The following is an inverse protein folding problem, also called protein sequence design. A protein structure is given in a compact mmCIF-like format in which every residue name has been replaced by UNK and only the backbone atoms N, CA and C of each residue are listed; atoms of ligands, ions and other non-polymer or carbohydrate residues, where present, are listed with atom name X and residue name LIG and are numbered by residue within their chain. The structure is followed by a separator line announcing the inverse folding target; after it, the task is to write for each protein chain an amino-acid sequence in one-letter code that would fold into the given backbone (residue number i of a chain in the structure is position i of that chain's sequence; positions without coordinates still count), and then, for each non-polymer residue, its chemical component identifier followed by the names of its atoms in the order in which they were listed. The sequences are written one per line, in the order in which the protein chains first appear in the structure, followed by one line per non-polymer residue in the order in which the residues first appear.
data_IF_284434776224
#
_entry.id   IF_284434776224
#
_cell.length_a   1.000
_cell.length_b   1.000
_cell.length_c   1.000
_cell.angle_alpha   90.00
_cell.angle_beta   90.00
_cell.angle_gamma   90.00
#
_symmetry.space_group_name_H-M   'P 1'
#
loop_
_entity.id
_entity.type
_entity.pdbx_description
1 polymer ?
#
# COMPACT_ATOMS: atom_id res chain seq x y z
N UNK A 1 13.81 1.17 12.52
CA UNK A 1 13.60 -0.09 11.29
C UNK A 1 12.36 0.16 12.25
N UNK A 2 11.00 0.01 11.23
CA UNK A 2 9.67 -0.48 11.51
C UNK A 2 9.32 -1.21 10.22
N UNK A 3 8.68 -2.44 10.72
CA UNK A 3 7.64 -3.18 9.64
C UNK A 3 6.21 -2.63 9.69
N UNK A 4 5.96 -1.99 8.41
CA UNK A 4 4.11 -1.97 8.58
C UNK A 4 3.57 -3.27 8.34
N UNK A 5 2.42 -2.92 9.47
CA UNK A 5 1.50 -4.36 9.48
C UNK A 5 0.83 -4.27 8.54
N UNK A 6 0.06 -5.22 7.58
CA UNK A 6 -0.43 -5.75 6.72
C UNK A 6 -0.37 -4.35 5.71
N UNK A 7 0.86 -3.98 5.24
CA UNK A 7 1.31 -3.00 4.29
C UNK A 7 0.54 -2.47 3.00
N UNK A 8 0.07 -4.44 2.40
CA UNK A 8 -0.24 -4.05 1.26
C UNK A 8 -2.07 -3.74 1.28
N UNK A 9 -2.51 -4.12 2.51
CA UNK A 9 -3.77 -4.11 2.51
C UNK A 9 -4.12 -2.54 2.89
N UNK A 10 -3.35 -1.35 2.78
CA UNK A 10 -3.61 -0.23 2.74
C UNK A 10 -3.37 0.02 1.54
N UNK A 11 -3.11 -0.25 0.62
CA UNK A 11 -3.02 0.32 -1.24
C UNK A 11 -4.21 -0.41 -1.76
N UNK A 12 -4.82 0.80 -2.38
CA UNK A 12 -6.14 0.94 -3.19
C UNK A 12 -5.69 0.37 -4.72
N UNK A 13 -6.69 -0.40 -5.13
CA UNK A 13 -6.29 -0.71 -6.51
C UNK A 13 -6.60 -0.05 -7.46
N UNK A 14 -6.07 0.39 -8.64
CA UNK A 14 -6.77 1.04 -9.51
C UNK A 14 -7.32 0.15 -10.62
N UNK A 15 -6.95 -1.14 -10.96
CA UNK A 15 -7.68 -1.92 -11.63
C UNK A 15 -8.86 -2.65 -10.92
N UNK A 16 -9.83 -3.17 -11.88
CA UNK A 16 -10.98 -3.78 -11.60
C UNK A 16 -9.98 -5.31 -11.81
N UNK A 17 -9.62 -5.89 -10.26
CA UNK A 17 -9.77 -7.27 -9.75
C UNK A 17 -10.57 -8.07 -9.14
N UNK A 18 -10.54 -9.34 -9.79
CA UNK A 18 -11.79 -10.42 -9.32
C UNK A 18 -11.11 -11.67 -9.01
N UNK A 19 -11.87 -12.21 -7.55
CA UNK A 19 -10.79 -13.75 -7.38
C UNK A 19 -12.43 -14.06 -7.06
N UNK A 20 -12.17 -15.85 -7.15
CA UNK A 20 -12.93 -16.77 -6.93
C UNK A 20 -13.02 -16.54 -5.20
N UNK A 21 -14.16 -16.97 -4.66
CA UNK A 21 -14.57 -16.75 -3.10
C UNK A 21 -13.95 -18.45 -2.54
N UNK A 22 -12.96 -17.96 -1.81
CA UNK A 22 -11.73 -18.80 -0.80
C UNK A 22 -12.83 -19.64 -0.12
N UNK A 23 -12.04 -20.58 0.06
CA UNK A 23 -12.41 -21.78 1.21
C UNK A 23 -13.27 -21.40 2.10
N UNK A 24 -13.90 -21.68 2.83
CA UNK A 24 -14.50 -21.17 3.94
C UNK A 24 -15.34 -19.31 4.09
N UNK A 25 -15.34 -19.17 2.64
CA UNK A 25 -16.02 -17.68 2.96
C UNK A 25 -16.78 -17.96 1.25
N UNK A 26 -17.78 -19.17 0.96
CA UNK A 26 -18.49 -19.72 0.09
C UNK A 26 -20.05 -19.44 0.48
N UNK A 27 -20.41 -18.57 -0.29
CA UNK A 27 -22.03 -17.89 -0.03
C UNK A 27 -22.85 -19.05 -0.51
N UNK A 28 -23.43 -19.88 0.25
CA UNK A 28 -24.64 -20.97 0.22
C UNK A 28 -25.36 -20.65 -1.16
N UNK A 29 -26.23 -19.70 -0.85
CA UNK A 29 -26.78 -19.00 -1.65
C UNK A 29 -26.43 -18.38 -2.84
N UNK A 30 -25.45 -18.42 -2.75
CA UNK A 30 -24.65 -17.45 -4.17
C UNK A 30 -23.27 -18.20 -4.67
N UNK A 31 -22.95 -19.44 -4.78
CA UNK A 31 -21.64 -20.31 -4.78
C UNK A 31 -20.99 -19.86 -6.01
N UNK A 32 -21.67 -19.19 -7.23
CA UNK A 32 -20.50 -18.97 -8.23
C UNK A 32 -20.46 -17.31 -8.44
N UNK A 33 -20.47 -16.74 -7.64
CA UNK A 33 -20.38 -15.22 -7.03
C UNK A 33 -18.67 -15.26 -7.11
N UNK A 34 -18.27 -13.87 -7.31
CA UNK A 34 -17.02 -13.86 -7.81
C UNK A 34 -16.31 -12.39 -6.88
N UNK A 35 -15.83 -12.57 -5.93
CA UNK A 35 -15.20 -11.26 -5.11
C UNK A 35 -14.38 -10.09 -5.71
N UNK A 36 -14.77 -8.81 -6.01
CA UNK A 36 -14.20 -7.82 -6.00
C UNK A 36 -13.59 -7.31 -5.18
N UNK A 37 -11.99 -7.00 -5.55
CA UNK A 37 -11.33 -6.62 -4.80
C UNK A 37 -10.95 -4.59 -4.29
N UNK A 38 -10.97 -4.58 -3.48
CA UNK A 38 -11.08 -3.29 -3.13
C UNK A 38 -10.02 -2.12 -2.70
N UNK A 39 -9.16 -3.39 -2.62
CA UNK A 39 -7.50 -3.01 -2.00
C UNK A 39 -7.11 -4.05 -2.05
N UNK A 40 -5.35 -3.77 -2.29
CA UNK A 40 -4.65 -4.90 -2.43
C UNK A 40 -4.01 -5.66 -1.85
N UNK A 41 -4.02 -6.71 -1.92
CA UNK A 41 -3.39 -8.12 -1.01
C UNK A 41 -2.10 -8.58 -1.59
N UNK A 42 -1.46 -9.34 -0.77
CA UNK A 42 -0.23 -10.29 -0.86
C UNK A 42 -0.59 -10.84 -2.32
N UNK A 43 0.43 -11.41 -2.90
CA UNK A 43 0.68 -11.83 -3.88
C UNK A 43 0.15 -11.20 -5.47
N UNK A 44 -0.41 -10.25 -5.21
CA UNK A 44 -1.52 -9.22 -6.25
C UNK A 44 0.28 -8.50 -7.30
N UNK A 45 0.71 -8.67 -8.72
CA UNK A 45 1.24 -8.23 -9.21
C UNK A 45 1.59 -6.54 -8.21
N UNK A 46 0.53 -5.73 -8.48
CA UNK A 46 0.35 -4.48 -8.24
C UNK A 46 0.30 -4.25 -6.99
N UNK A 47 0.81 -5.25 -6.26
CA UNK A 47 0.35 -4.85 -4.34
C UNK A 47 1.50 -4.04 -3.79
N UNK A 48 3.03 -4.15 -4.79
CA UNK A 48 3.93 -3.30 -3.90
C UNK A 48 3.72 -1.60 -4.15
N UNK A 49 3.02 -1.80 -5.30
CA UNK A 49 2.82 -0.47 -6.13
C UNK A 49 1.53 0.19 -5.66
N UNK A 50 0.60 -0.60 -5.48
CA UNK A 50 -0.59 0.11 -4.65
C UNK A 50 -0.17 0.53 -3.59
N UNK A 51 0.34 -0.21 -2.65
CA UNK A 51 0.56 0.31 -1.15
C UNK A 51 1.93 1.62 -1.34
N UNK A 52 2.57 1.76 -2.29
CA UNK A 52 3.82 2.61 -2.91
C UNK A 52 3.35 4.05 -2.75
N UNK A 53 2.05 3.82 -4.00
CA UNK A 53 1.02 5.25 -4.69
C UNK A 53 0.56 5.41 -2.87
N UNK A 54 -0.01 4.83 -2.34
CA UNK A 54 -1.04 5.26 -0.97
C UNK A 54 0.19 6.10 -0.38
N UNK A 55 1.37 5.22 0.25
CA UNK A 55 2.22 5.93 1.54
C UNK A 55 2.91 6.92 1.20
N UNK A 56 3.57 7.14 -0.21
CA UNK A 56 3.84 8.72 -1.16
C UNK A 56 2.48 9.57 -0.67
N UNK A 57 1.21 9.55 -0.94
CA UNK A 57 0.73 10.64 -0.42
C UNK A 57 0.28 10.81 0.57
N UNK A 58 0.30 10.26 1.74
CA UNK A 58 -0.11 9.83 2.99
C UNK A 58 1.00 10.53 3.73
N UNK A 59 2.39 10.55 3.28
CA UNK A 59 3.54 10.65 3.91
C UNK A 59 3.45 12.50 3.60
N UNK A 60 3.36 12.67 2.33
CA UNK A 60 3.06 14.34 1.81
C UNK A 60 2.51 15.10 2.53
N UNK A 61 1.26 14.31 2.50
CA UNK A 61 -0.22 15.28 3.35
C UNK A 61 0.75 15.48 4.79
N UNK A 62 1.78 14.74 5.04
CA UNK A 62 2.34 15.10 6.56
C UNK A 62 3.42 15.80 6.48
N UNK A 63 3.72 16.41 5.55
CA UNK A 63 4.87 17.28 4.80
C UNK A 63 6.29 17.09 4.57
N UNK A 64 5.92 16.01 4.30
CA UNK A 64 7.29 15.44 3.62
C UNK A 64 7.54 15.36 2.44
N UNK A 65 8.73 15.58 2.11
CA UNK A 65 9.05 15.52 0.54
C UNK A 65 9.74 14.31 -0.53
N UNK A 66 9.47 13.78 -0.83
CA UNK A 66 9.84 12.43 -1.76
C UNK A 66 11.54 13.19 -2.78
N UNK A 67 12.46 12.08 -2.55
CA UNK A 67 13.58 12.71 -3.70
C UNK A 67 13.23 12.42 -4.76
N UNK A 68 13.68 13.08 -5.51
CA UNK A 68 13.35 12.52 -6.87
C UNK A 68 14.47 11.87 -7.59
N UNK A 69 15.54 11.89 -7.26
CA UNK A 69 16.84 10.94 -7.42
C UNK A 69 16.61 9.32 -6.34
N UNK A 70 16.23 9.65 -5.44
CA UNK A 70 15.98 8.21 -4.77
C UNK A 70 14.77 8.20 -4.23
N UNK A 71 13.60 7.57 -5.19
CA UNK A 71 12.07 7.70 -4.71
C UNK A 71 11.70 7.14 -3.42
N UNK A 72 12.71 5.98 -2.66
CA UNK A 72 12.56 5.36 -1.46
C UNK A 72 12.82 5.99 -0.11
N UNK A 73 13.52 7.74 -0.89
CA UNK A 73 13.84 8.78 -0.10
C UNK A 73 12.76 10.08 0.46
N UNK A 74 12.27 9.75 1.41
CA UNK A 74 11.64 11.16 1.76
C UNK A 74 12.23 12.19 2.69
N UNK A 75 12.28 13.12 2.66
CA UNK A 75 12.17 14.38 3.83
C UNK A 75 12.10 14.99 4.20
N UNK A 76 11.67 15.99 5.29
CA UNK A 76 11.46 16.83 5.96
C UNK A 76 11.86 17.78 7.08
N UNK A 77 11.81 18.79 6.61
CA UNK A 77 12.39 19.88 7.81
C UNK A 77 11.39 20.67 8.45
N UNK A 78 11.74 20.87 9.66
CA UNK A 78 10.70 21.56 10.86
C UNK A 78 11.52 22.18 11.71
N UNK A 79 11.62 23.41 11.48
CA UNK A 79 11.98 24.25 12.62
C UNK A 79 14.01 23.91 12.53
N UNK A 80 14.49 24.00 13.40
CA UNK A 80 15.90 23.20 13.18
C UNK A 80 16.05 21.76 13.04
N UNK A 81 14.62 20.72 12.99
CA UNK A 81 15.34 19.72 12.68
C UNK A 81 14.74 19.18 11.18
N UNK A 82 15.80 18.06 10.91
CA UNK A 82 15.54 17.38 9.69
C UNK A 82 15.22 16.04 9.98
N UNK A 83 14.49 15.64 9.02
CA UNK A 83 13.85 13.56 9.04
C UNK A 83 14.15 13.25 7.69
N UNK A 84 15.00 12.25 7.49
CA UNK A 84 15.01 11.07 6.44
C UNK A 84 14.40 9.86 6.49
N UNK A 85 12.97 9.54 6.12
CA UNK A 85 12.47 8.65 6.30
C UNK A 85 12.64 7.86 4.78
N UNK A 86 13.24 6.49 4.98
CA UNK A 86 13.64 5.74 4.03
C UNK A 86 12.81 4.39 3.44
N UNK A 87 11.67 4.36 3.24
CA UNK A 87 10.96 3.15 2.48
C UNK A 87 11.77 2.31 1.59
N UNK A 88 11.67 1.16 2.28
CA UNK A 88 11.81 -0.24 1.55
C UNK A 88 10.53 -1.46 1.72
N UNK A 89 10.15 -1.20 0.25
CA UNK A 89 9.01 -2.36 0.30
C UNK A 89 7.99 -2.21 1.51
N UNK A 90 7.47 -2.74 2.53
CA UNK A 90 7.33 -2.43 4.16
C UNK A 90 7.79 -1.94 5.14
N UNK A 91 9.22 -1.88 5.03
CA UNK A 91 10.04 -1.70 6.03
C UNK A 91 9.90 -0.26 5.96
N UNK A 92 10.15 1.08 7.17
CA UNK A 92 10.32 2.16 7.54
C UNK A 92 12.14 2.28 8.51
#
# INVERSE_FOLDING_TARGET
QMDVKTAFLNGYLEEEVYMVQTEGFVDPKNPDKICKHKKSIYGLKQASRSWNHRFNQVIKENGFTRSVEEPCLYTKFSGSEFVFLILYVDDM
#
